data_IF_404209946246
#
_entry.id   IF_404209946246
#
_cell.length_a   1.000
_cell.length_b   1.000
_cell.length_c   1.000
_cell.angle_alpha   90.00
_cell.angle_beta   90.00
_cell.angle_gamma   90.00
#
_symmetry.space_group_name_H-M   'P 1'
#
loop_
_entity.id
_entity.type
_entity.pdbx_description
1 polymer ?
#
# COMPACT_ATOMS: atom_id res chain seq x y z
N UNK A 1 -52.35 -1.95 91.74
CA UNK A 1 -50.57 -1.61 91.78
C UNK A 1 -50.13 -2.73 90.14
N UNK A 2 -50.47 -1.88 89.40
CA UNK A 2 -50.79 -2.29 87.85
C UNK A 2 -49.40 -2.38 86.67
N UNK A 3 -48.88 -3.25 86.60
CA UNK A 3 -48.16 -3.65 84.94
C UNK A 3 -46.92 -2.31 85.10
N UNK A 4 -45.93 -3.06 84.79
CA UNK A 4 -44.97 -1.91 83.92
C UNK A 4 -44.04 -2.90 82.67
N UNK A 5 -44.09 -3.20 82.01
CA UNK A 5 -43.69 -4.29 81.10
C UNK A 5 -42.19 -3.64 80.57
N UNK A 6 -41.27 -4.32 80.04
CA UNK A 6 -40.07 -3.33 79.82
C UNK A 6 -39.90 -3.70 78.27
N UNK A 7 -39.79 -3.05 77.23
CA UNK A 7 -40.01 -3.17 75.43
C UNK A 7 -38.39 -3.10 75.72
N UNK A 8 -37.35 -3.90 74.89
CA UNK A 8 -35.87 -4.34 74.71
C UNK A 8 -36.57 -4.13 73.41
N UNK A 9 -35.90 -2.98 72.45
CA UNK A 9 -35.95 -2.63 71.16
C UNK A 9 -35.13 -3.58 70.21
N UNK A 10 -35.42 -4.77 69.26
CA UNK A 10 -34.72 -5.25 68.39
C UNK A 10 -34.22 -4.36 67.28
N UNK A 11 -33.06 -3.89 66.82
CA UNK A 11 -33.09 -3.23 65.62
C UNK A 11 -32.43 -4.29 64.37
N UNK A 12 -33.59 -4.37 63.68
CA UNK A 12 -34.07 -5.42 62.27
C UNK A 12 -32.34 -4.49 61.34
N UNK A 13 -31.73 -4.91 61.36
CA UNK A 13 -30.84 -4.09 60.25
C UNK A 13 -31.04 -5.12 59.08
N UNK A 14 -31.42 -4.41 57.93
CA UNK A 14 -31.98 -5.34 56.71
C UNK A 14 -30.85 -4.26 55.58
N UNK A 15 -30.12 -5.81 55.36
CA UNK A 15 -29.10 -5.42 54.44
C UNK A 15 -29.53 -5.68 53.07
N UNK A 16 -30.16 -4.75 52.35
CA UNK A 16 -30.50 -4.41 50.60
C UNK A 16 -29.02 -5.26 49.98
N UNK A 17 -29.11 -6.67 49.59
CA UNK A 17 -27.99 -7.27 48.60
C UNK A 17 -28.57 -6.51 47.26
N UNK A 18 -27.78 -5.22 46.47
CA UNK A 18 -28.08 -4.89 45.24
C UNK A 18 -27.44 -5.70 44.52
N UNK A 19 -28.26 -6.92 43.94
CA UNK A 19 -27.31 -7.95 42.70
C UNK A 19 -27.04 -6.88 41.68
N UNK A 20 -25.63 -6.18 41.87
CA UNK A 20 -25.44 -6.24 40.65
C UNK A 20 -25.21 -6.85 40.08
N UNK A 21 -25.78 -7.05 38.47
CA UNK A 21 -25.31 -7.71 37.48
C UNK A 21 -24.17 -7.33 36.54
N UNK A 22 -22.99 -7.90 36.80
CA UNK A 22 -22.25 -7.79 36.05
C UNK A 22 -22.49 -7.89 34.53
N UNK A 23 -22.67 -7.06 33.99
CA UNK A 23 -22.69 -6.96 32.17
C UNK A 23 -21.71 -7.75 31.85
N UNK A 24 -21.25 -8.73 31.34
CA UNK A 24 -20.36 -9.25 30.66
C UNK A 24 -19.88 -8.28 30.03
N UNK A 25 -18.59 -7.76 29.88
CA UNK A 25 -17.92 -6.94 28.98
C UNK A 25 -17.91 -7.33 27.97
N UNK A 26 -18.48 -7.02 26.70
CA UNK A 26 -18.52 -7.45 25.52
C UNK A 26 -17.35 -7.50 25.22
N UNK A 27 -16.24 -9.16 24.71
CA UNK A 27 -15.30 -9.16 24.25
C UNK A 27 -14.61 -8.46 23.22
N UNK A 28 -13.78 -7.58 22.90
CA UNK A 28 -13.81 -6.32 21.92
C UNK A 28 -13.86 -7.78 21.00
N UNK A 29 -14.24 -7.04 19.93
CA UNK A 29 -15.14 -7.78 18.64
C UNK A 29 -13.73 -8.25 18.09
N UNK A 30 -13.24 -9.32 17.98
CA UNK A 30 -12.06 -10.15 17.10
C UNK A 30 -12.28 -9.22 15.55
N UNK A 31 -11.27 -8.21 15.50
CA UNK A 31 -11.58 -7.74 14.12
C UNK A 31 -12.04 -9.09 13.08
N UNK A 32 -13.01 -8.68 12.33
CA UNK A 32 -13.31 -9.29 11.09
C UNK A 32 -12.14 -9.78 9.87
N UNK A 33 -11.88 -11.10 9.99
CA UNK A 33 -10.77 -11.41 8.98
C UNK A 33 -11.12 -11.36 7.88
N UNK A 34 -10.61 -10.63 7.12
CA UNK A 34 -10.84 -11.04 5.55
C UNK A 34 -9.99 -11.71 4.87
N UNK A 35 -11.10 -12.43 4.23
CA UNK A 35 -10.79 -13.44 3.36
C UNK A 35 -11.67 -13.67 1.90
N UNK A 36 -10.27 -12.83 0.97
CA UNK A 36 -10.46 -12.98 0.03
C UNK A 36 -9.97 -13.51 -1.54
N UNK A 37 -10.74 -13.37 -2.52
CA UNK A 37 -9.95 -13.79 -3.62
C UNK A 37 -9.64 -12.78 -4.50
N UNK A 38 -8.40 -13.11 -5.23
CA UNK A 38 -7.68 -12.26 -6.01
C UNK A 38 -8.08 -12.25 -7.92
N UNK A 39 -8.36 -11.32 -8.53
CA UNK A 39 -8.87 -11.65 -9.70
C UNK A 39 -10.27 -11.18 -10.12
N UNK A 40 -11.13 -11.51 -10.94
CA UNK A 40 -12.72 -11.12 -11.30
C UNK A 40 -13.44 -12.60 -10.50
N UNK A 41 -14.00 -12.25 -9.60
CA UNK A 41 -14.92 -13.66 -9.41
C UNK A 41 -16.04 -13.82 -10.09
N UNK A 42 -16.09 -13.69 -11.30
CA UNK A 42 -17.17 -13.69 -12.26
C UNK A 42 -17.06 -15.36 -12.55
N UNK A 43 -16.10 -15.70 -12.52
CA UNK A 43 -16.18 -17.29 -13.31
C UNK A 43 -16.68 -18.25 -11.94
N UNK A 44 -16.73 -17.12 -11.03
CA UNK A 44 -17.00 -18.67 -9.60
C UNK A 44 -18.60 -18.35 -9.59
N UNK A 45 -18.79 -16.94 -9.59
CA UNK A 45 -20.49 -16.74 -9.95
C UNK A 45 -21.47 -17.43 -11.27
N UNK A 46 -20.48 -17.57 -12.27
CA UNK A 46 -20.93 -18.02 -13.71
C UNK A 46 -21.32 -19.18 -13.03
N UNK A 47 -20.83 -20.12 -12.11
CA UNK A 47 -21.10 -21.49 -12.08
C UNK A 47 -21.82 -21.73 -10.52
N UNK A 48 -22.75 -20.62 -10.34
CA UNK A 48 -23.50 -20.51 -9.60
C UNK A 48 -23.40 -20.33 -7.84
N UNK A 49 -21.55 -19.92 -7.47
CA UNK A 49 -21.31 -20.12 -6.64
C UNK A 49 -21.47 -18.75 -5.90
N UNK A 50 -21.84 -18.67 -4.58
CA UNK A 50 -22.32 -17.15 -3.56
C UNK A 50 -20.47 -17.01 -3.24
N UNK A 51 -19.66 -15.87 -2.87
CA UNK A 51 -18.72 -15.88 -1.94
C UNK A 51 -18.75 -16.49 -0.70
N UNK A 52 -19.74 -16.49 -0.08
CA UNK A 52 -20.32 -16.97 1.34
C UNK A 52 -19.98 -18.11 1.25
N UNK A 53 -20.61 -19.17 0.24
CA UNK A 53 -20.25 -20.31 -0.28
C UNK A 53 -18.98 -20.81 -0.24
N UNK A 54 -18.24 -20.00 -0.42
CA UNK A 54 -16.79 -20.32 -0.54
C UNK A 54 -15.91 -19.85 0.65
N UNK A 55 -16.99 -19.60 1.86
CA UNK A 55 -16.08 -18.71 2.72
C UNK A 55 -15.09 -17.64 2.82
N UNK A 56 -15.43 -16.88 1.51
CA UNK A 56 -14.78 -15.52 1.10
C UNK A 56 -15.97 -14.29 1.52
N UNK A 57 -14.80 -13.34 1.72
CA UNK A 57 -16.10 -12.37 2.21
C UNK A 57 -15.60 -11.18 2.01
N UNK A 58 -14.34 -10.33 0.74
CA UNK A 58 -13.75 -9.45 -0.01
C UNK A 58 -13.27 -10.49 -1.03
N UNK A 59 -13.10 -9.03 -2.04
CA UNK A 59 -12.31 -9.44 -3.77
C UNK A 59 -11.35 -8.52 -3.79
N UNK A 60 -10.58 -8.71 -4.27
CA UNK A 60 -9.24 -7.87 -4.89
C UNK A 60 -9.31 -7.62 -6.14
N UNK A 61 -9.73 -6.88 -7.28
CA UNK A 61 -9.65 -7.02 -8.26
C UNK A 61 -9.03 -5.78 -9.35
N UNK A 62 -8.24 -6.17 -10.36
CA UNK A 62 -7.27 -4.99 -10.73
C UNK A 62 -8.50 -3.77 -11.23
N UNK A 63 -8.10 -2.50 -11.36
CA UNK A 63 -9.11 -1.63 -11.09
C UNK A 63 -9.41 -1.31 -12.56
N UNK A 64 -8.69 -1.96 -13.51
CA UNK A 64 -9.24 -1.58 -15.07
C UNK A 64 -10.30 -2.95 -15.22
N UNK A 65 -10.20 -3.85 -14.28
CA UNK A 65 -11.28 -5.02 -14.67
C UNK A 65 -12.74 -4.65 -13.80
N UNK A 66 -12.83 -3.73 -12.67
CA UNK A 66 -13.99 -3.63 -12.06
C UNK A 66 -15.17 -3.07 -13.08
N UNK A 67 -16.38 -3.57 -12.82
CA UNK A 67 -17.14 -2.83 -13.22
C UNK A 67 -18.41 -2.96 -12.16
N UNK A 68 -19.29 -2.03 -12.37
CA UNK A 68 -20.21 -1.31 -11.43
C UNK A 68 -21.44 -2.64 -11.33
N UNK A 69 -21.74 -3.91 -12.08
CA UNK A 69 -22.29 -4.75 -11.85
C UNK A 69 -21.13 -5.33 -10.78
N UNK A 70 -20.71 -6.00 -10.60
CA UNK A 70 -19.29 -6.68 -10.20
C UNK A 70 -19.09 -5.83 -8.46
N UNK A 71 -19.03 -4.48 -8.58
CA UNK A 71 -18.95 -4.24 -7.30
C UNK A 71 -20.57 -4.12 -6.91
N UNK A 72 -21.62 -4.11 -6.74
CA UNK A 72 -22.83 -4.34 -6.40
C UNK A 72 -23.23 -5.49 -6.27
N UNK A 73 -22.81 -6.16 -7.33
CA UNK A 73 -23.46 -7.92 -6.73
C UNK A 73 -22.20 -8.32 -5.37
N UNK A 74 -20.77 -7.53 -5.26
CA UNK A 74 -20.25 -8.54 -3.70
C UNK A 74 -20.69 -7.40 -3.09
N UNK A 75 -20.78 -6.43 -3.06
CA UNK A 75 -21.77 -5.90 -1.98
C UNK A 75 -23.10 -6.16 -1.51
N UNK A 76 -24.01 -6.40 -2.53
CA UNK A 76 -25.26 -7.29 -1.96
C UNK A 76 -24.92 -8.47 -1.36
N UNK A 77 -23.64 -8.95 -1.73
CA UNK A 77 -23.57 -10.77 -1.22
C UNK A 77 -22.35 -10.48 0.49
N UNK A 78 -22.62 -9.46 0.93
CA UNK A 78 -21.83 -8.60 1.96
C UNK A 78 -20.23 -8.55 1.85
N UNK A 79 -19.51 -8.42 0.63
CA UNK A 79 -18.28 -8.90 0.17
C UNK A 79 -17.51 -7.16 0.41
N UNK A 80 -16.59 -7.21 1.09
CA UNK A 80 -15.16 -6.19 0.82
C UNK A 80 -15.10 -5.93 -0.72
N UNK A 81 -14.62 -4.63 -1.16
CA UNK A 81 -14.66 -4.80 -2.59
C UNK A 81 -12.97 -3.85 -2.34
N UNK A 82 -11.72 -4.50 -2.52
CA UNK A 82 -10.64 -3.61 -3.16
C UNK A 82 -9.84 -3.50 -4.30
N UNK A 83 -9.70 -2.21 -4.85
CA UNK A 83 -8.63 -2.13 -6.15
C UNK A 83 -7.63 -2.59 -5.79
N UNK A 84 -6.94 -3.17 -7.03
CA UNK A 84 -5.75 -3.24 -7.20
C UNK A 84 -4.98 -2.53 -8.32
N UNK A 85 -4.36 -1.36 -7.83
CA UNK A 85 -3.86 0.06 -8.44
C UNK A 85 -2.40 0.58 -8.82
N UNK A 86 -1.91 -0.09 -10.56
CA UNK A 86 -0.61 -0.05 -10.63
C UNK A 86 0.09 1.21 -10.98
N UNK A 87 0.56 1.39 -9.46
CA UNK A 87 0.51 2.85 -9.12
C UNK A 87 1.88 3.58 -9.90
N UNK A 88 3.34 2.39 -10.16
CA UNK A 88 4.13 3.33 -10.61
C UNK A 88 4.82 2.40 -12.66
N UNK A 89 3.57 1.85 -12.60
CA UNK A 89 3.33 1.01 -13.81
C UNK A 89 3.99 2.13 -15.40
N UNK A 90 4.72 2.72 -16.03
CA UNK A 90 4.86 3.35 -16.58
C UNK A 90 4.47 3.33 -18.22
N UNK A 91 4.12 2.08 -18.37
CA UNK A 91 3.88 1.23 -19.78
C UNK A 91 2.83 1.91 -20.50
N UNK A 92 2.54 2.84 -21.31
CA UNK A 92 1.90 3.83 -22.86
C UNK A 92 1.95 4.37 -22.39
N UNK A 93 2.45 4.93 -20.90
CA UNK A 93 2.77 6.80 -20.65
C UNK A 93 4.37 7.11 -20.85
N UNK A 94 5.46 6.51 -20.76
CA UNK A 94 6.88 6.77 -21.58
C UNK A 94 6.81 7.12 -22.83
N UNK A 95 6.36 5.93 -23.68
CA UNK A 95 6.06 6.17 -24.85
C UNK A 95 5.84 7.55 -25.63
N UNK A 96 4.53 7.86 -24.73
CA UNK A 96 4.68 9.64 -25.40
C UNK A 96 5.03 10.78 -24.34
N UNK A 97 5.71 10.05 -23.10
CA UNK A 97 6.39 10.98 -21.95
C UNK A 97 7.66 11.05 -21.87
N UNK A 98 8.61 10.75 -23.20
CA UNK A 98 10.05 10.85 -23.02
C UNK A 98 10.78 11.51 -22.00
N UNK A 99 10.53 12.63 -21.33
CA UNK A 99 10.69 13.37 -19.70
C UNK A 99 10.33 12.08 -18.50
N UNK A 100 9.36 11.22 -18.44
CA UNK A 100 9.19 10.41 -17.82
C UNK A 100 9.90 8.75 -17.04
N UNK A 101 10.62 8.82 -18.70
CA UNK A 101 11.54 7.92 -18.96
C UNK A 101 12.32 7.51 -18.12
N UNK A 102 12.88 5.80 -17.41
CA UNK A 102 13.93 6.00 -16.08
C UNK A 102 15.08 5.93 -17.04
N UNK A 103 16.12 6.88 -15.85
CA UNK A 103 17.02 6.71 -17.05
C UNK A 103 18.34 6.05 -16.06
N UNK A 104 19.34 5.22 -16.58
CA UNK A 104 20.17 4.50 -15.83
C UNK A 104 21.24 5.11 -15.29
N UNK A 105 22.33 4.72 -14.99
CA UNK A 105 23.43 5.08 -13.94
C UNK A 105 25.25 5.51 -15.56
N UNK A 106 24.11 4.97 -16.27
CA UNK A 106 24.81 5.44 -17.90
C UNK A 106 24.17 6.41 -18.62
N UNK A 107 23.08 6.85 -18.18
CA UNK A 107 22.53 8.25 -18.84
C UNK A 107 21.93 7.55 -20.61
N UNK A 108 21.58 6.46 -19.81
CA UNK A 108 20.85 6.06 -21.48
C UNK A 108 19.20 5.65 -20.36
N UNK A 109 18.37 5.69 -21.72
CA UNK A 109 16.90 5.16 -21.17
C UNK A 109 16.98 4.00 -21.04
N UNK A 110 16.25 2.93 -19.95
CA UNK A 110 16.03 1.61 -19.48
C UNK A 110 15.29 1.22 -20.58
N UNK A 111 15.30 -0.27 -20.91
CA UNK A 111 14.26 -1.54 -21.72
C UNK A 111 13.21 -1.74 -20.50
N UNK A 112 12.36 -2.13 -21.12
CA UNK A 112 11.22 -2.77 -20.11
C UNK A 112 12.67 -4.15 -19.46
N UNK A 113 11.67 -4.32 -18.02
CA UNK A 113 12.15 -5.08 -17.03
C UNK A 113 11.12 -6.61 -17.35
N UNK A 114 11.59 -7.25 -17.98
CA UNK A 114 10.86 -8.28 -18.74
C UNK A 114 9.24 -7.42 -19.23
N UNK A 115 7.77 -8.09 -18.26
CA UNK A 115 6.42 -7.29 -18.58
C UNK A 115 6.76 -5.84 -17.93
N UNK A 116 7.55 -5.21 -16.81
CA UNK A 116 7.02 -4.42 -16.50
C UNK A 116 8.29 -2.92 -17.40
N UNK A 117 7.80 -2.07 -17.47
CA UNK A 117 7.90 -0.55 -17.56
C UNK A 117 7.48 0.46 -16.40
N UNK A 118 8.72 0.42 -15.38
CA UNK A 118 8.34 1.53 -14.69
C UNK A 118 9.26 2.57 -15.04
N UNK A 119 8.42 4.05 -14.50
CA UNK A 119 8.14 4.91 -15.15
C UNK A 119 9.84 5.96 -14.06
N UNK A 120 10.09 6.65 -14.11
CA UNK A 120 10.33 7.91 -13.35
C UNK A 120 9.53 8.51 -12.01
N UNK A 121 9.88 7.95 -11.00
CA UNK A 121 8.85 8.28 -9.74
C UNK A 121 9.04 9.86 -9.33
N UNK A 122 10.20 10.75 -10.05
CA UNK A 122 10.09 12.44 -9.86
C UNK A 122 9.07 13.34 -10.61
N UNK A 123 8.76 12.26 -11.67
CA UNK A 123 8.42 13.14 -13.12
C UNK A 123 6.64 13.29 -12.20
N UNK A 124 6.32 15.23 -12.74
CA UNK A 124 5.45 15.63 -11.94
C UNK A 124 4.51 15.21 -12.57
N UNK A 125 4.15 15.02 -13.97
CA UNK A 125 3.56 14.93 -15.00
C UNK A 125 2.48 13.47 -14.55
N UNK A 126 3.58 12.34 -14.66
CA UNK A 126 3.18 10.99 -14.35
C UNK A 126 2.68 11.50 -12.88
N UNK A 127 3.42 11.47 -11.92
CA UNK A 127 2.39 11.75 -10.80
C UNK A 127 1.12 12.18 -10.81
N UNK A 128 0.74 13.46 -11.20
CA UNK A 128 -0.30 14.27 -11.62
C UNK A 128 -1.07 13.21 -12.72
N UNK A 129 -1.01 13.06 -13.55
CA UNK A 129 -1.80 11.57 -13.99
C UNK A 129 -2.10 10.64 -13.35
N UNK A 130 -0.99 9.76 -12.88
CA UNK A 130 -1.47 8.86 -12.03
C UNK A 130 -2.70 9.14 -10.54
N UNK A 131 -2.75 10.40 -10.27
CA UNK A 131 -3.42 10.62 -8.88
C UNK A 131 -4.80 11.04 -9.34
N UNK A 132 -4.85 11.09 -10.58
CA UNK A 132 -6.02 11.84 -11.16
C UNK A 132 -6.61 10.33 -11.25
N UNK A 133 -6.03 9.58 -12.13
CA UNK A 133 -6.71 8.16 -12.29
C UNK A 133 -6.80 7.71 -11.10
N UNK A 134 -6.15 7.49 -9.80
CA UNK A 134 -7.03 6.91 -8.74
C UNK A 134 -8.48 7.75 -8.05
N UNK A 135 -8.20 9.25 -8.32
CA UNK A 135 -9.53 9.92 -8.01
C UNK A 135 -10.28 9.45 -8.87
N UNK A 136 -10.40 9.65 -9.89
CA UNK A 136 -11.54 8.57 -10.79
C UNK A 136 -12.04 7.26 -10.73
N UNK A 137 -11.18 6.61 -10.29
CA UNK A 137 -11.37 5.09 -9.72
C UNK A 137 -12.17 5.14 -8.50
N UNK A 138 -11.92 6.06 -7.74
CA UNK A 138 -12.72 6.28 -6.45
C UNK A 138 -13.91 7.09 -6.49
N UNK A 139 -14.12 7.43 -7.36
CA UNK A 139 -15.47 8.18 -7.94
C UNK A 139 -16.27 7.13 -8.74
N UNK A 140 -15.66 6.60 -9.34
CA UNK A 140 -16.67 5.16 -10.77
C UNK A 140 -17.14 4.27 -9.31
N UNK A 141 -16.74 4.11 -7.99
CA UNK A 141 -16.43 2.80 -7.65
C UNK A 141 -16.80 3.21 -6.39
N UNK A 142 -17.45 2.47 -4.88
CA UNK A 142 -17.42 2.44 -3.84
C UNK A 142 -16.43 1.46 -3.46
N UNK A 143 -15.56 1.77 -2.78
CA UNK A 143 -14.47 0.53 -2.86
C UNK A 143 -14.32 0.63 -1.38
N UNK A 144 -13.68 -0.55 -0.72
CA UNK A 144 -13.50 -0.77 0.97
C UNK A 144 -12.24 -0.43 1.42
N UNK A 145 -11.31 -0.41 0.32
CA UNK A 145 -9.84 0.16 -0.23
C UNK A 145 -8.56 -0.28 -1.58
N UNK A 146 -7.47 0.38 -1.60
CA UNK A 146 -6.99 0.40 -2.95
C UNK A 146 -5.43 -0.53 -2.51
N UNK A 147 -5.13 -1.15 -3.03
CA UNK A 147 -3.60 -2.09 -3.20
C UNK A 147 -3.21 -1.43 -4.22
N UNK A 148 -2.09 -0.51 -3.62
CA UNK A 148 -0.90 -0.11 -4.55
C UNK A 148 -0.72 -1.86 -5.00
N UNK A 149 -0.26 -1.29 -6.28
CA UNK A 149 0.73 -2.34 -7.18
C UNK A 149 1.92 -1.62 -7.51
N UNK A 150 3.24 -2.36 -8.17
CA UNK A 150 4.55 -2.18 -8.72
C UNK A 150 4.69 -0.66 -7.87
N UNK A 151 4.70 -0.39 -6.71
CA UNK A 151 5.54 0.83 -5.79
C UNK A 151 6.82 0.61 -5.76
N UNK A 152 7.38 0.60 -6.54
CA UNK A 152 9.26 0.60 -6.61
C UNK A 152 9.67 1.57 -8.00
N UNK A 153 10.97 1.97 -7.64
CA UNK A 153 11.49 1.78 -8.70
C UNK A 153 11.94 1.17 -9.58
N UNK A 154 12.14 1.32 -11.05
CA UNK A 154 11.89 0.61 -12.61
C UNK A 154 13.05 -0.34 -12.50
N UNK A 155 12.46 -1.91 -11.71
CA UNK A 155 12.86 -3.29 -11.77
C UNK A 155 12.10 -4.49 -12.07
N UNK A 156 12.51 -5.54 -11.82
CA UNK A 156 11.65 -6.68 -11.80
C UNK A 156 12.06 -7.77 -10.68
N UNK A 157 11.73 -7.60 -9.64
CA UNK A 157 11.71 -8.50 -9.03
C UNK A 157 11.41 -9.85 -8.89
N UNK A 158 9.81 -10.05 -9.30
CA UNK A 158 8.99 -10.86 -9.48
C UNK A 158 9.35 -12.28 -10.35
N UNK A 159 10.50 -11.86 -11.38
CA UNK A 159 11.48 -12.78 -12.07
C UNK A 159 12.24 -13.29 -11.63
N UNK A 160 12.52 -15.19 -11.32
CA UNK A 160 13.33 -15.66 -10.90
C UNK A 160 15.01 -15.07 -10.96
N UNK A 161 15.07 -14.36 -11.99
CA UNK A 161 16.00 -13.94 -12.25
C UNK A 161 16.21 -12.40 -12.35
N UNK A 162 15.97 -11.89 -11.26
CA UNK A 162 15.57 -10.38 -11.74
C UNK A 162 16.39 -9.56 -12.11
N UNK A 163 15.63 -8.09 -12.39
CA UNK A 163 16.44 -7.55 -13.28
C UNK A 163 16.13 -6.42 -12.47
N UNK A 164 17.44 -6.06 -11.49
CA UNK A 164 17.95 -4.82 -11.03
C UNK A 164 18.84 -3.62 -11.59
N UNK A 165 18.53 -2.70 -12.16
CA UNK A 165 19.16 -1.05 -13.01
C UNK A 165 19.53 -0.69 -11.79
N UNK A 166 20.46 0.15 -12.06
CA UNK A 166 20.45 1.26 -11.20
C UNK A 166 19.47 2.82 -12.06
N UNK A 167 18.46 3.04 -11.32
CA UNK A 167 17.65 3.93 -11.99
C UNK A 167 17.32 4.82 -10.17
N UNK A 168 16.92 6.49 -10.68
CA UNK A 168 16.93 7.02 -12.17
C UNK A 168 18.30 8.06 -12.24
N UNK A 169 18.84 8.31 -13.14
CA UNK A 169 19.74 9.16 -13.37
C UNK A 169 19.17 9.99 -14.00
N UNK A 170 17.99 9.99 -14.10
CA UNK A 170 17.66 11.69 -15.29
C UNK A 170 17.89 12.90 -14.64
N UNK A 171 17.87 14.21 -15.30
CA UNK A 171 18.16 15.56 -14.78
C UNK A 171 17.27 15.68 -13.43
N UNK A 172 15.76 15.68 -13.71
CA UNK A 172 14.82 16.15 -12.41
C UNK A 172 15.09 15.31 -11.43
N UNK A 173 15.35 13.78 -11.14
CA UNK A 173 16.11 12.99 -10.15
C UNK A 173 17.50 13.48 -9.56
N UNK A 174 18.20 13.79 -10.36
CA UNK A 174 19.71 14.62 -9.64
C UNK A 174 19.00 16.21 -9.29
N UNK A 175 18.92 16.37 -9.64
CA UNK A 175 18.00 18.08 -9.09
C UNK A 175 17.35 17.76 -8.18
N UNK A 176 16.28 16.78 -7.90
CA UNK A 176 15.47 16.28 -7.02
C UNK A 176 16.14 16.27 -5.03
N UNK A 177 17.26 15.32 -5.94
CA UNK A 177 18.41 14.53 -5.34
C UNK A 177 19.32 15.65 -4.37
N UNK A 178 19.87 16.66 -5.24
CA UNK A 178 20.66 17.72 -4.63
C UNK A 178 19.72 18.35 -3.96
N UNK A 179 18.85 18.97 -4.15
CA UNK A 179 18.13 19.78 -3.68
C UNK A 179 17.36 19.25 -1.93
N UNK A 180 16.59 17.65 -2.12
CA UNK A 180 16.78 17.18 -1.05
C UNK A 180 18.19 17.29 -0.06
N UNK A 181 19.28 16.97 -0.04
CA UNK A 181 20.33 16.26 0.75
C UNK A 181 21.39 17.58 0.87
N UNK A 182 20.82 18.82 -0.36
CA UNK A 182 21.65 19.61 0.22
C UNK A 182 23.23 19.53 -0.35
N UNK A 183 23.12 18.79 -1.19
CA UNK A 183 24.53 18.46 -1.99
C UNK A 183 24.65 18.67 -3.29
N UNK A 184 25.86 19.69 -3.61
CA UNK A 184 26.13 20.32 -4.76
C UNK A 184 27.08 19.10 -5.53
N UNK A 185 25.80 18.36 -6.97
CA UNK A 185 26.74 17.51 -7.32
C UNK A 185 27.35 17.90 -8.60
N UNK A 186 28.66 17.53 -9.01
CA UNK A 186 29.62 18.01 -9.63
C UNK A 186 28.89 18.29 -11.13
N UNK A 187 29.96 19.02 -11.74
CA UNK A 187 29.22 18.96 -13.03
C UNK A 187 29.99 17.64 -14.20
N UNK A 188 29.07 17.51 -15.44
CA UNK A 188 29.64 16.05 -15.83
C UNK A 188 28.08 15.67 -16.60
N UNK A 189 28.81 14.31 -17.43
CA UNK A 189 27.95 13.39 -18.03
C UNK A 189 26.99 13.35 -17.01
N UNK A 190 25.69 12.85 -16.63
CA UNK A 190 25.04 11.39 -16.45
C UNK A 190 25.61 10.60 -15.67
N UNK A 191 26.45 9.87 -16.69
CA UNK A 191 27.12 8.68 -16.07
C UNK A 191 28.25 9.03 -14.87
N UNK A 192 28.94 9.60 -15.27
CA UNK A 192 30.03 11.02 -14.47
C UNK A 192 29.49 11.20 -12.77
N UNK A 193 28.33 11.75 -13.23
CA UNK A 193 27.60 12.18 -11.71
C UNK A 193 27.05 10.88 -10.98
N UNK A 194 26.50 9.85 -11.67
CA UNK A 194 25.53 8.61 -11.29
C UNK A 194 26.86 8.01 -10.34
N UNK A 195 28.08 7.93 -11.01
CA UNK A 195 29.49 7.01 -10.49
C UNK A 195 29.60 7.90 -9.41
N UNK A 196 29.46 9.28 -9.46
CA UNK A 196 30.54 10.32 -8.36
C UNK A 196 28.84 10.09 -7.07
N UNK A 197 28.05 10.12 -7.33
CA UNK A 197 26.76 10.22 -6.16
C UNK A 197 26.94 8.43 -5.50
N UNK A 198 26.88 7.45 -6.05
CA UNK A 198 27.53 6.45 -5.89
C UNK A 198 28.79 5.98 -4.68
N UNK A 199 29.84 6.42 -5.54
CA UNK A 199 31.20 6.25 -4.33
C UNK A 199 31.18 7.25 -3.38
N UNK A 200 30.10 8.63 -3.62
CA UNK A 200 30.12 9.35 -2.09
C UNK A 200 29.38 9.72 -1.28
N UNK A 201 28.49 8.93 -1.58
CA UNK A 201 27.05 10.07 -1.31
C UNK A 201 26.05 8.70 -1.52
N UNK A 202 26.18 7.14 -1.20
CA UNK A 202 25.42 6.01 -1.76
C UNK A 202 24.19 6.07 -0.30
N UNK A 203 24.63 6.38 0.37
CA UNK A 203 23.25 5.94 1.44
C UNK A 203 22.20 7.48 1.45
N UNK A 204 22.67 8.42 1.24
CA UNK A 204 21.88 9.81 1.26
C UNK A 204 21.24 9.71 -0.27
N UNK A 205 21.78 9.02 -1.17
CA UNK A 205 21.20 8.49 -2.52
C UNK A 205 19.64 7.47 -2.00
N UNK A 206 20.46 6.62 -1.41
CA UNK A 206 18.91 4.94 -1.08
C UNK A 206 18.22 5.99 -0.13
N UNK A 207 18.38 6.32 0.57
CA UNK A 207 17.50 7.12 2.39
C UNK A 207 16.49 8.24 0.80
N UNK A 208 16.92 9.12 0.15
CA UNK A 208 16.17 9.86 -0.64
C UNK A 208 15.14 8.83 -1.93
N UNK A 209 15.55 7.93 -2.08
CA UNK A 209 14.81 7.03 -3.05
C UNK A 209 13.66 6.30 -2.38
N UNK A 210 14.02 6.12 -0.83
CA UNK A 210 13.04 5.56 -0.32
C UNK A 210 11.73 6.49 -0.06
N UNK A 211 12.13 7.74 0.09
CA UNK A 211 11.52 8.90 1.11
C UNK A 211 10.34 9.59 -0.19
N UNK A 212 11.03 9.10 -1.68
CA UNK A 212 10.72 9.34 -3.03
C UNK A 212 9.25 8.34 -2.86
N UNK A 213 9.62 7.06 -2.13
CA UNK A 213 8.38 6.23 -3.30
C UNK A 213 7.11 6.35 -1.82
N UNK A 214 7.71 6.63 -0.28
CA UNK A 214 6.87 6.92 0.93
C UNK A 214 6.30 7.92 0.69
N UNK A 215 6.91 9.27 -0.12
CA UNK A 215 5.91 10.58 -0.50
C UNK A 215 4.44 10.16 -1.57
N UNK A 216 4.52 8.99 -2.56
CA UNK A 216 3.58 8.57 -3.24
C UNK A 216 2.83 7.96 -2.15
N UNK A 217 3.37 6.95 -1.54
CA UNK A 217 2.29 6.43 -0.10
C UNK A 217 1.48 7.72 0.77
N UNK A 218 2.52 8.11 0.68
CA UNK A 218 1.33 9.47 1.75
C UNK A 218 0.24 10.16 0.93
N UNK A 219 0.69 10.49 -0.14
CA UNK A 219 -0.43 11.59 -1.23
C UNK A 219 -1.63 10.49 -1.73
N UNK A 220 -1.41 9.26 -1.67
CA UNK A 220 -2.26 7.94 -2.24
C UNK A 220 -3.45 7.91 -1.23
N UNK A 221 -2.61 7.76 0.12
CA UNK A 221 -3.33 7.69 1.43
C UNK A 221 -4.02 8.66 2.01
N UNK A 222 -4.02 10.26 1.28
CA UNK A 222 -5.27 11.46 1.65
C UNK A 222 -5.79 11.27 0.51
N UNK A 223 -5.72 10.93 -0.80
CA UNK A 223 -6.58 10.66 -1.68
C UNK A 223 -7.84 9.81 -1.32
N UNK A 224 -7.33 8.42 -0.67
CA UNK A 224 -8.52 7.48 -0.73
C UNK A 224 -8.98 7.50 0.72
N UNK A 225 -8.54 8.20 1.56
CA UNK A 225 -9.05 8.53 3.43
C UNK A 225 -10.41 9.71 2.33
N UNK A 226 -9.79 10.49 1.81
CA UNK A 226 -10.81 11.64 1.62
C UNK A 226 -12.03 11.37 0.75
N UNK A 227 -11.54 9.99 -0.21
CA UNK A 227 -13.04 9.31 -0.73
C UNK A 227 -13.69 8.97 0.61
N UNK A 228 -12.59 7.83 1.50
CA UNK A 228 -13.67 7.08 2.48
C UNK A 228 -12.36 6.67 3.87
N UNK A 229 -12.50 7.43 4.63
CA UNK A 229 -12.38 7.57 5.74
C UNK A 229 -11.81 6.10 6.71
N UNK A 230 -12.42 4.92 6.06
CA UNK A 230 -12.38 3.57 6.38
C UNK A 230 -11.86 2.93 5.49
N UNK A 231 -11.50 2.88 4.61
CA UNK A 231 -11.20 2.63 3.42
C UNK A 231 -9.49 2.09 3.70
N UNK A 232 -9.11 0.80 3.39
CA UNK A 232 -7.94 0.19 3.34
C UNK A 232 -6.57 1.02 2.39
N UNK A 233 -5.60 1.42 3.05
CA UNK A 233 -4.48 0.83 1.83
C UNK A 233 -3.62 0.12 1.78
N UNK A 234 -3.46 -0.94 0.84
CA UNK A 234 -2.51 -1.81 1.15
C UNK A 234 -1.66 -2.02 -0.25
N UNK A 235 -0.57 -2.22 0.06
CA UNK A 235 0.61 -2.55 -0.77
C UNK A 235 1.41 -4.07 -1.22
N UNK A 236 1.21 -4.17 -2.28
CA UNK A 236 1.69 -5.08 -2.91
C UNK A 236 3.26 -5.43 -3.04
N UNK A 237 4.38 -5.69 -1.97
CA UNK A 237 5.28 -5.61 -2.16
C UNK A 237 6.62 -6.95 -2.44
N UNK A 238 7.51 -7.04 -2.84
CA UNK A 238 8.88 -7.53 -2.62
C UNK A 238 8.69 -8.49 -1.37
N UNK A 239 9.06 -9.53 -0.94
CA UNK A 239 9.05 -10.14 0.26
C UNK A 239 10.42 -10.60 0.35
N UNK A 240 11.44 -9.57 -0.15
CA UNK A 240 12.87 -10.17 0.13
C UNK A 240 13.63 -9.31 1.60
N UNK A 241 14.67 -9.89 2.47
CA UNK A 241 15.03 -9.83 3.18
C UNK A 241 15.92 -8.39 2.54
N UNK A 242 16.60 -7.49 4.18
CA UNK A 242 17.81 -7.02 3.79
C UNK A 242 19.11 -7.32 3.06
N UNK A 243 18.77 -8.21 3.23
CA UNK A 243 20.00 -8.58 2.40
C UNK A 243 20.43 -9.18 1.47
N UNK A 244 19.39 -9.71 1.23
CA UNK A 244 18.71 -11.04 -0.55
C UNK A 244 18.85 -9.92 -1.66
N UNK A 245 19.93 -10.46 -2.93
CA UNK A 245 20.35 -9.56 -3.81
C UNK A 245 21.26 -7.93 -3.87
N UNK A 246 22.17 -8.54 -2.68
CA UNK A 246 22.99 -7.23 -1.93
C UNK A 246 22.58 -6.17 -1.33
N UNK A 247 21.22 -6.28 -0.80
CA UNK A 247 20.04 -5.28 -0.12
C UNK A 247 19.65 -4.65 -1.49
N UNK A 248 18.99 -5.51 -2.53
CA UNK A 248 18.22 -5.01 -3.53
C UNK A 248 16.48 -4.23 -3.38
N UNK A 249 16.26 -4.13 -2.01
CA UNK A 249 15.05 -4.12 -1.75
C UNK A 249 15.20 -2.59 -1.18
N UNK A 250 15.61 -2.13 -0.70
CA UNK A 250 15.92 -0.66 -0.57
C UNK A 250 17.14 -0.31 -1.19
N UNK A 251 18.00 -0.65 -2.04
CA UNK A 251 19.18 0.25 -3.07
C UNK A 251 18.82 0.27 -4.01
N UNK A 252 17.84 -0.94 -4.31
CA UNK A 252 17.21 -0.84 -5.84
C UNK A 252 15.65 -0.42 -5.98
N UNK A 253 15.05 -0.95 -5.51
CA UNK A 253 13.23 -0.82 -5.27
C UNK A 253 13.20 0.38 -4.55
N UNK A 254 13.85 0.80 -3.57
CA UNK A 254 13.49 1.93 -2.81
C UNK A 254 12.48 1.54 -1.87
N UNK A 255 12.25 0.52 -1.46
CA UNK A 255 11.55 0.16 -0.54
C UNK A 255 12.15 0.02 0.62
N UNK A 256 11.45 1.15 1.73
CA UNK A 256 11.50 1.19 3.22
C UNK A 256 10.30 0.54 4.05
N UNK A 257 10.51 -0.62 4.56
CA UNK A 257 9.34 -0.65 5.23
C UNK A 257 8.83 -0.21 6.38
N UNK A 258 9.80 0.30 7.29
CA UNK A 258 9.67 1.38 8.23
C UNK A 258 9.37 2.30 8.14
N UNK A 259 9.65 3.07 7.09
CA UNK A 259 8.76 4.14 6.37
C UNK A 259 7.64 4.24 5.76
N UNK A 260 7.70 2.99 5.09
CA UNK A 260 5.99 2.73 4.25
C UNK A 260 4.78 2.57 5.36
N UNK A 261 5.15 1.78 6.59
CA UNK A 261 4.15 1.53 7.47
C UNK A 261 3.28 2.56 8.18
N UNK A 262 3.96 3.56 7.92
CA UNK A 262 3.97 5.02 8.45
C UNK A 262 1.81 5.74 7.61
N UNK A 263 2.33 4.96 6.70
CA UNK A 263 0.77 5.20 5.45
C UNK A 263 0.30 4.13 5.02
N UNK A 264 1.14 2.74 4.89
CA UNK A 264 0.03 1.17 4.57
C UNK A 264 -0.47 0.87 5.65
N UNK A 265 -1.77 0.88 5.63
CA UNK A 265 -2.65 -0.13 6.44
C UNK A 265 -2.25 -2.03 6.51
N UNK A 266 -2.00 -2.13 5.37
CA UNK A 266 -1.91 -3.68 5.23
C UNK A 266 -0.45 -3.95 3.84
N UNK A 267 0.54 -4.76 4.50
CA UNK A 267 1.10 -5.46 3.49
C UNK A 267 0.94 -7.10 2.98
N UNK A 268 1.23 -7.05 1.71
CA UNK A 268 0.75 -8.23 1.19
C UNK A 268 1.96 -8.63 0.05
N UNK A 269 3.05 -9.74 0.67
CA UNK A 269 4.05 -9.74 0.10
C UNK A 269 3.79 -11.06 -1.23
N UNK A 270 4.61 -10.27 -2.34
CA UNK A 270 4.55 -10.86 -2.77
C UNK A 270 5.13 -12.64 -3.29
N UNK A 271 5.22 -13.41 -2.71
CA UNK A 271 5.91 -14.84 -2.71
C UNK A 271 5.64 -15.73 -3.81
N UNK A 272 6.19 -15.07 -5.13
CA UNK A 272 5.61 -15.81 -6.40
C UNK A 272 6.29 -17.21 -6.66
N UNK A 273 7.77 -17.18 -6.36
CA UNK A 273 8.37 -18.31 -6.48
C UNK A 273 9.12 -19.13 -4.72
N UNK A 274 9.14 -20.01 -4.80
CA UNK A 274 9.62 -20.84 -3.63
C UNK A 274 11.03 -21.06 -3.78
N UNK A 275 11.40 -20.96 -2.35
CA UNK A 275 12.64 -20.76 -2.67
C UNK A 275 13.53 -21.86 -1.62
#
# INVERSE_FOLDING_TARGET
>A
MQFGTVYTSIVILTIIVTSHCYSYGQNPEQPTLIKGVYGSPAALWDQGYTLENLGVNSIFVHSGSLTPEMVQRAKSEGAKVFAEFATLNGKGYVEEHLEAWAINEKGKKVAAASWFMGVCPTDAGFRTYRMTQLQQLLNDFELDGVWMDYVHWHAQFEDPEPILPETCFSSSCLEAFSKFSQIEIPKGSTSTKASWILANHEKEWRDWRCEVIYDWTKEIREIVKESNPDALLGLYHCPWTDTEFKGARQRILGLDYSLLKKSVDVFSPMVYHER
#
